data_IF_195646845165
#
_entry.id   IF_195646845165
#
_cell.length_a   1.000
_cell.length_b   1.000
_cell.length_c   1.000
_cell.angle_alpha   90.00
_cell.angle_beta   90.00
_cell.angle_gamma   90.00
#
_symmetry.space_group_name_H-M   'P 1'
#
loop_
_entity.id
_entity.type
_entity.pdbx_description
1 polymer ?
#
# COMPACT_ATOMS: atom_id res chain seq x y z
N UNK A 1 7.74 -26.27 -31.21
CA UNK A 1 7.57 -24.43 -31.05
C UNK A 1 8.30 -23.65 -30.24
N UNK A 2 9.36 -22.93 -29.76
CA UNK A 2 9.22 -22.50 -28.72
C UNK A 2 8.72 -20.84 -28.40
N UNK A 3 7.67 -20.87 -27.45
CA UNK A 3 7.09 -19.86 -27.17
C UNK A 3 8.33 -18.87 -26.21
N UNK A 4 8.60 -17.30 -27.41
CA UNK A 4 9.23 -16.88 -26.49
C UNK A 4 8.78 -15.36 -26.54
N UNK A 5 8.46 -14.89 -25.68
CA UNK A 5 7.37 -13.55 -25.15
C UNK A 5 7.93 -12.66 -24.46
N UNK A 6 9.13 -12.62 -23.28
CA UNK A 6 9.76 -11.84 -22.39
C UNK A 6 10.91 -11.48 -22.32
N UNK A 7 11.40 -10.10 -23.46
CA UNK A 7 12.58 -9.84 -23.36
C UNK A 7 12.04 -8.50 -22.05
N UNK A 8 12.83 -9.70 -21.12
CA UNK A 8 13.14 -8.74 -19.39
C UNK A 8 14.13 -7.25 -20.20
N UNK A 9 12.97 -6.22 -19.78
CA UNK A 9 13.77 -5.10 -19.94
C UNK A 9 14.80 -4.75 -18.96
N UNK A 10 15.95 -4.58 -19.15
CA UNK A 10 17.11 -4.20 -17.83
C UNK A 10 16.64 -2.94 -17.12
N UNK A 11 15.39 -2.89 -15.88
CA UNK A 11 15.43 -1.42 -15.41
C UNK A 11 17.52 -1.22 -15.02
N UNK A 12 17.53 -0.39 -15.39
CA UNK A 12 18.50 0.80 -14.89
C UNK A 12 18.12 1.46 -13.80
N UNK A 13 18.62 0.78 -12.46
CA UNK A 13 18.27 1.06 -11.41
C UNK A 13 18.45 3.36 -11.20
N UNK A 14 17.70 3.67 -10.75
CA UNK A 14 17.87 5.21 -10.91
C UNK A 14 18.90 5.27 -9.98
N UNK A 15 20.57 5.29 -10.46
CA UNK A 15 21.40 5.43 -9.62
C UNK A 15 21.85 7.51 -9.80
N UNK A 16 21.03 7.80 -8.74
CA UNK A 16 20.53 9.11 -8.08
C UNK A 16 20.25 8.66 -6.50
N UNK A 17 22.02 8.57 -6.10
CA UNK A 17 21.64 8.37 -4.98
C UNK A 17 22.53 9.84 -4.21
N UNK A 18 21.96 10.68 -3.25
CA UNK A 18 22.37 11.56 -3.16
C UNK A 18 24.01 11.92 -3.13
N UNK A 19 24.92 12.87 -3.60
CA UNK A 19 26.34 13.01 -4.02
C UNK A 19 26.72 13.13 -2.78
N UNK A 20 27.26 12.41 -1.07
CA UNK A 20 27.54 12.72 -0.12
C UNK A 20 29.12 12.72 -0.52
N UNK A 21 30.06 13.79 0.22
CA UNK A 21 30.94 14.32 0.56
C UNK A 21 31.78 12.71 0.63
N UNK A 22 32.03 11.92 0.41
CA UNK A 22 33.20 11.09 0.81
C UNK A 22 34.21 11.18 1.86
N UNK A 23 34.56 11.31 2.96
CA UNK A 23 35.35 11.71 3.90
C UNK A 23 36.62 11.45 3.19
N UNK A 24 37.65 12.36 2.57
CA UNK A 24 39.01 11.59 2.28
C UNK A 24 39.49 10.56 3.26
N UNK A 25 40.22 9.87 2.19
CA UNK A 25 40.20 8.24 2.57
C UNK A 25 41.61 8.41 4.48
N UNK A 26 41.58 8.01 4.89
CA UNK A 26 42.38 8.41 6.20
C UNK A 26 41.43 7.95 7.51
N UNK A 27 41.33 6.74 7.80
CA UNK A 27 40.32 5.95 9.25
C UNK A 27 39.43 6.18 9.68
N UNK A 28 38.52 6.20 9.14
CA UNK A 28 37.18 6.00 9.99
C UNK A 28 37.21 5.24 11.26
N UNK A 29 37.00 5.69 12.52
CA UNK A 29 36.71 5.17 13.70
C UNK A 29 35.50 4.42 13.42
N UNK A 30 35.15 2.99 13.98
CA UNK A 30 33.86 2.34 14.09
C UNK A 30 32.73 2.92 14.59
N UNK A 31 32.66 3.97 15.22
CA UNK A 31 31.89 4.84 15.55
C UNK A 31 31.51 5.76 14.25
N UNK A 32 32.16 6.36 13.64
CA UNK A 32 31.99 7.45 12.54
C UNK A 32 31.41 6.45 11.81
N UNK A 33 31.95 5.75 10.66
CA UNK A 33 31.26 4.49 10.38
C UNK A 33 29.90 4.28 10.07
N UNK A 34 29.50 3.66 11.77
CA UNK A 34 27.84 3.63 12.11
C UNK A 34 27.67 4.87 12.07
N UNK A 35 27.88 5.78 12.49
CA UNK A 35 26.96 6.98 11.98
C UNK A 35 26.86 7.58 10.60
N UNK A 36 27.78 7.11 9.78
CA UNK A 36 27.13 7.89 8.47
C UNK A 36 26.41 6.50 7.88
N UNK A 37 26.27 5.26 8.58
CA UNK A 37 25.66 4.00 7.97
C UNK A 37 23.80 4.63 8.11
N UNK A 38 23.71 5.34 9.36
CA UNK A 38 22.83 5.29 10.13
C UNK A 38 22.37 6.82 9.64
N UNK A 39 23.00 7.75 8.98
CA UNK A 39 22.59 8.72 8.36
C UNK A 39 22.44 8.15 7.07
N UNK A 40 23.09 7.58 6.42
CA UNK A 40 22.58 6.60 4.95
C UNK A 40 20.99 6.18 5.43
N UNK A 41 21.31 5.16 5.85
CA UNK A 41 19.37 4.56 6.02
C UNK A 41 18.41 5.28 6.44
N UNK A 42 18.92 6.64 7.28
CA UNK A 42 17.73 7.85 7.73
C UNK A 42 17.09 8.34 6.31
N UNK A 43 18.61 9.15 5.64
CA UNK A 43 18.01 9.44 4.30
C UNK A 43 17.58 8.75 3.41
N UNK A 44 17.80 7.56 3.35
CA UNK A 44 16.52 6.92 2.29
C UNK A 44 15.68 6.38 2.40
N UNK A 45 15.36 6.09 4.11
CA UNK A 45 13.91 5.72 4.70
C UNK A 45 13.06 6.99 4.34
N UNK A 46 13.91 8.23 4.40
CA UNK A 46 12.80 9.61 4.50
C UNK A 46 12.43 9.80 2.50
N UNK A 47 13.54 9.45 1.83
CA UNK A 47 12.92 9.20 0.28
C UNK A 47 12.34 8.52 0.07
N UNK A 48 11.88 7.60 0.45
CA UNK A 48 11.55 6.02 0.92
C UNK A 48 9.88 6.93 1.02
N UNK A 49 9.81 7.17 2.45
CA UNK A 49 8.26 7.95 3.08
C UNK A 49 8.03 8.68 2.18
N UNK A 50 8.93 9.92 1.62
CA UNK A 50 8.48 11.22 0.36
C UNK A 50 7.90 10.21 -0.64
N UNK A 51 8.78 9.16 -1.49
CA UNK A 51 7.90 9.04 -2.75
C UNK A 51 6.54 8.00 -2.24
N UNK A 52 6.43 7.06 -0.68
CA UNK A 52 5.20 6.37 -0.99
C UNK A 52 3.86 7.29 -0.28
N UNK A 53 3.81 8.50 0.04
CA UNK A 53 3.16 8.82 0.68
C UNK A 53 2.11 9.30 0.12
N UNK A 54 2.06 10.37 -1.41
CA UNK A 54 1.11 9.94 -2.56
C UNK A 54 0.58 8.91 -2.70
N UNK A 55 0.83 7.54 -3.10
CA UNK A 55 0.53 6.47 -2.96
C UNK A 55 -0.26 5.91 -1.76
N UNK A 56 0.58 6.35 -0.42
CA UNK A 56 -0.37 5.69 0.32
C UNK A 56 -1.97 6.46 0.71
N UNK A 57 -1.52 7.78 0.39
CA UNK A 57 -2.67 8.92 0.01
C UNK A 57 -4.22 8.14 -0.64
N UNK A 58 -3.67 8.08 -1.81
CA UNK A 58 -4.32 7.76 -3.14
C UNK A 58 -5.17 6.11 -2.44
N UNK A 59 -4.48 5.77 -1.73
CA UNK A 59 -4.78 3.68 -1.19
C UNK A 59 -6.03 3.93 -0.17
N UNK A 60 -5.25 5.36 0.98
CA UNK A 60 -6.25 5.19 2.24
C UNK A 60 -7.61 6.37 1.23
N UNK A 61 -7.50 7.26 0.48
CA UNK A 61 -9.11 7.58 -0.13
C UNK A 61 -10.01 6.61 -0.85
N UNK A 62 -9.28 5.03 -1.53
CA UNK A 62 -9.87 4.10 -2.31
C UNK A 62 -10.72 4.05 -0.62
N UNK A 63 -9.69 3.35 -0.06
CA UNK A 63 -10.39 2.65 1.43
C UNK A 63 -12.07 3.38 1.53
N UNK A 64 -11.72 4.70 1.97
CA UNK A 64 -12.42 5.55 2.50
C UNK A 64 -13.91 5.63 1.26
N UNK A 65 -14.05 5.29 -0.04
CA UNK A 65 -14.84 5.05 -1.23
C UNK A 65 -15.41 3.79 -0.77
N UNK A 66 -14.29 2.63 -0.60
CA UNK A 66 -15.06 1.07 -0.18
C UNK A 66 -16.00 1.55 1.02
N UNK A 67 -15.20 2.02 1.70
CA UNK A 67 -16.36 2.03 3.49
C UNK A 67 -17.81 3.06 2.91
N UNK A 68 -17.78 4.13 2.20
CA UNK A 68 -18.50 5.16 1.80
C UNK A 68 -19.98 3.95 0.74
N UNK A 69 -19.38 2.80 -0.33
CA UNK A 69 -20.17 1.53 -0.62
C UNK A 69 -21.05 0.85 0.42
N UNK A 70 -19.90 0.45 1.26
CA UNK A 70 -20.71 -0.23 2.79
C UNK A 70 -21.98 0.28 3.13
N UNK A 71 -21.71 1.82 3.12
CA UNK A 71 -22.54 2.52 3.52
C UNK A 71 -23.98 2.38 3.35
N UNK A 72 -23.65 2.93 1.50
CA UNK A 72 -24.79 3.07 1.00
C UNK A 72 -25.72 1.78 0.62
N UNK A 73 -25.05 0.62 0.39
CA UNK A 73 -25.35 -0.74 0.54
C UNK A 73 -26.06 -1.48 1.72
N UNK A 74 -26.15 -0.50 3.07
CA UNK A 74 -26.38 -1.11 4.30
C UNK A 74 -27.99 -0.64 4.64
N UNK A 75 -28.06 0.73 3.85
CA UNK A 75 -29.04 1.38 4.10
C UNK A 75 -29.88 1.39 2.84
N UNK A 76 -29.97 1.19 1.76
CA UNK A 76 -30.70 0.67 0.61
C UNK A 76 -31.38 -0.18 0.68
N UNK A 77 -32.77 0.30 0.23
CA UNK A 77 -34.29 -0.41 0.71
C UNK A 77 -34.78 -1.14 -0.69
N UNK A 78 -34.31 -2.78 -0.58
CA UNK A 78 -34.60 -3.32 -1.86
C UNK A 78 -36.15 -3.02 -1.90
N UNK A 79 -36.79 -2.83 -2.63
CA UNK A 79 -38.32 -3.47 -2.94
C UNK A 79 -38.54 -5.06 -3.43
N UNK A 80 -39.02 -5.79 -3.06
CA UNK A 80 -39.33 -7.51 -2.93
C UNK A 80 -40.96 -8.04 -3.39
N UNK A 81 -41.86 -6.59 -4.46
CA UNK A 81 -42.88 -6.76 -4.96
C UNK A 81 -42.85 -8.41 -5.94
N UNK A 82 -43.59 -9.24 -5.48
CA UNK A 82 -43.98 -10.48 -6.02
C UNK A 82 -42.96 -11.49 -6.23
N UNK A 83 -42.24 -10.90 -5.37
CA UNK A 83 -41.05 -12.52 -4.57
C UNK A 83 -41.28 -12.92 -3.99
N UNK A 84 -41.31 -14.46 -3.46
CA UNK A 84 -41.05 -15.25 -2.56
C UNK A 84 -39.95 -14.92 -1.56
N UNK A 85 -40.53 -15.25 -0.28
CA UNK A 85 -40.29 -15.00 0.74
C UNK A 85 -38.52 -15.30 1.44
N UNK A 86 -38.25 -16.53 0.23
CA UNK A 86 -36.89 -17.49 0.93
C UNK A 86 -35.95 -16.52 -0.24
N UNK A 87 -36.43 -15.58 -1.63
CA UNK A 87 -35.85 -15.01 -2.28
C UNK A 87 -35.26 -13.31 -1.45
N UNK A 88 -36.15 -13.16 -0.75
CA UNK A 88 -35.76 -11.55 0.10
C UNK A 88 -34.69 -11.94 1.26
N UNK A 89 -34.68 -13.08 2.05
CA UNK A 89 -33.80 -13.76 2.82
C UNK A 89 -32.51 -13.77 2.25
N UNK A 90 -32.58 -14.06 1.24
CA UNK A 90 -31.47 -14.30 0.30
C UNK A 90 -30.53 -13.12 -0.07
N UNK A 91 -31.11 -12.17 -0.60
CA UNK A 91 -30.49 -11.24 -1.08
C UNK A 91 -30.72 -9.88 0.33
N UNK A 92 -31.41 -10.41 1.19
CA UNK A 92 -30.67 -9.74 2.49
C UNK A 92 -29.45 -10.15 2.97
N UNK A 93 -29.22 -11.70 3.16
CA UNK A 93 -28.33 -12.19 3.58
C UNK A 93 -27.13 -12.13 2.74
N UNK A 94 -26.70 -12.20 1.45
CA UNK A 94 -25.82 -11.75 0.33
C UNK A 94 -25.58 -10.12 0.66
N UNK A 95 -25.94 -9.47 1.05
CA UNK A 95 -25.97 -7.90 0.84
C UNK A 95 -25.41 -7.80 2.19
N UNK A 96 -26.33 -8.78 3.68
CA UNK A 96 -25.28 -8.30 5.23
C UNK A 96 -23.65 -8.96 4.77
N UNK A 97 -23.40 -10.10 4.09
CA UNK A 97 -22.09 -10.69 3.67
C UNK A 97 -21.20 -9.49 2.72
N UNK A 98 -21.86 -9.02 1.97
CA UNK A 98 -20.91 -8.08 1.21
C UNK A 98 -20.37 -6.64 2.20
N UNK A 99 -21.46 -6.74 2.80
CA UNK A 99 -21.20 -5.23 3.53
C UNK A 99 -20.58 -5.25 4.53
N UNK A 100 -20.77 -6.34 5.39
CA UNK A 100 -19.24 -6.75 5.87
C UNK A 100 -17.60 -7.34 5.41
N UNK A 101 -17.87 -7.79 4.28
CA UNK A 101 -16.57 -7.93 3.66
C UNK A 101 -16.17 -6.83 3.02
N UNK A 102 -16.48 -6.06 2.95
CA UNK A 102 -16.51 -4.35 2.36
C UNK A 102 -16.10 -4.37 4.19
N UNK A 103 -16.61 -3.56 4.74
CA UNK A 103 -15.70 -3.20 5.62
C UNK A 103 -15.10 -3.28 6.62
N UNK A 104 -14.23 -5.07 6.47
CA UNK A 104 -13.39 -5.65 6.83
C UNK A 104 -12.34 -5.19 5.81
N UNK A 105 -12.35 -4.83 4.40
CA UNK A 105 -11.49 -4.45 3.39
C UNK A 105 -11.09 -2.41 3.78
N UNK A 106 -11.98 -2.07 4.29
CA UNK A 106 -12.03 -0.64 4.42
C UNK A 106 -11.00 -0.21 5.93
N UNK A 107 -11.67 -1.45 6.83
CA UNK A 107 -10.53 -1.44 8.15
C UNK A 107 -9.02 -1.47 7.90
N UNK A 108 -8.74 -1.70 6.30
CA UNK A 108 -7.53 -1.94 7.12
C UNK A 108 -6.27 -0.61 6.55
N UNK A 109 -5.51 -0.71 7.62
CA UNK A 109 -4.29 0.41 7.61
C UNK A 109 -3.09 0.28 7.06
N UNK A 110 -2.85 1.18 6.51
CA UNK A 110 -1.54 1.53 5.80
C UNK A 110 -0.72 2.39 6.09
N UNK A 111 0.33 1.99 6.31
CA UNK A 111 1.70 2.44 6.99
C UNK A 111 3.10 2.63 6.62
N UNK A 112 3.54 3.75 6.65
CA UNK A 112 4.70 3.97 5.68
C UNK A 112 5.88 2.98 6.44
N UNK A 113 7.00 2.76 5.41
CA UNK A 113 8.10 2.39 6.09
C UNK A 113 8.70 3.77 7.27
N UNK A 114 9.35 2.70 8.02
CA UNK A 114 10.01 3.49 9.71
C UNK A 114 11.49 3.12 9.38
N UNK A 115 11.72 1.82 8.85
CA UNK A 115 13.07 1.30 8.23
C UNK A 115 13.51 1.02 7.04
N UNK A 116 14.32 0.71 6.49
CA UNK A 116 14.86 -0.16 5.12
C UNK A 116 14.78 -1.21 5.45
N UNK A 117 14.48 -2.02 6.20
CA UNK A 117 13.95 -3.47 6.17
C UNK A 117 12.36 -3.52 6.29
N UNK A 118 11.58 -2.61 6.18
CA UNK A 118 10.06 -2.62 6.44
C UNK A 118 9.58 -2.41 4.73
N UNK A 119 10.53 -1.77 3.58
CA UNK A 119 10.45 -1.71 2.55
C UNK A 119 10.89 -3.15 1.28
N UNK A 120 10.92 -4.41 2.46
CA UNK A 120 10.73 -5.27 1.60
C UNK A 120 10.09 -6.07 0.98
#
# INVERSE_FOLDING_TARGET
>A
MPFGLFKRKESKLPTDLPEMAVPAAGLLSIQQAHDLLHDVESARVQELTTRLAPIKESATESLQVIEGLANNMEHEKIKFEGVEHRFKSVAENARNTIVSTLRREASTELSLPQSANDAK
#
